data_IF_054955590282
#
_entry.id   IF_054955590282
#
_cell.length_a   1.000
_cell.length_b   1.000
_cell.length_c   1.000
_cell.angle_alpha   90.00
_cell.angle_beta   90.00
_cell.angle_gamma   90.00
#
_symmetry.space_group_name_H-M   'P 1'
#
loop_
_entity.id
_entity.type
_entity.pdbx_description
1 polymer ?
#
# COMPACT_ATOMS: atom_id res chain seq x y z
N UNK A 1 11.47 -24.73 16.27
CA UNK A 1 11.88 -24.47 15.07
C UNK A 1 11.45 -22.71 15.32
N UNK A 2 12.97 -22.16 15.45
CA UNK A 2 12.77 -21.00 15.78
C UNK A 2 13.59 -19.97 14.99
N UNK A 3 14.21 -20.45 13.22
CA UNK A 3 15.18 -19.74 12.35
C UNK A 3 14.21 -19.21 12.03
N UNK A 4 13.10 -18.82 11.43
CA UNK A 4 12.34 -17.77 10.87
C UNK A 4 12.53 -16.88 11.36
N UNK A 5 11.46 -16.76 12.79
CA UNK A 5 11.61 -15.23 13.47
C UNK A 5 12.71 -14.62 13.33
N UNK A 6 14.34 -15.20 13.74
CA UNK A 6 15.11 -14.51 13.32
C UNK A 6 15.80 -13.90 12.22
N UNK A 7 15.04 -14.45 11.26
CA UNK A 7 15.40 -13.81 10.01
C UNK A 7 14.54 -12.60 9.35
N UNK A 8 13.02 -12.64 10.10
CA UNK A 8 12.23 -11.76 9.58
C UNK A 8 12.24 -10.82 10.72
N UNK A 9 12.72 -11.02 11.77
CA UNK A 9 13.68 -9.81 12.99
C UNK A 9 14.46 -9.02 12.10
N UNK A 10 15.49 -9.30 11.47
CA UNK A 10 16.69 -9.08 10.70
C UNK A 10 16.41 -8.04 9.36
N UNK A 11 14.96 -8.90 8.45
CA UNK A 11 14.80 -8.25 7.58
C UNK A 11 13.86 -7.17 8.04
N UNK A 12 13.28 -7.39 8.94
CA UNK A 12 12.38 -6.08 9.49
C UNK A 12 13.15 -5.05 9.69
N UNK A 13 14.23 -4.77 10.60
CA UNK A 13 15.75 -4.22 10.75
C UNK A 13 15.94 -3.37 9.11
N UNK A 14 16.17 -4.34 8.51
CA UNK A 14 16.60 -3.50 7.50
C UNK A 14 16.10 -3.23 6.44
N UNK A 15 14.18 -3.58 6.91
CA UNK A 15 13.44 -2.61 5.89
C UNK A 15 13.31 -0.99 6.37
N UNK A 16 13.51 -1.54 7.70
CA UNK A 16 13.25 0.07 8.47
C UNK A 16 14.59 1.28 8.48
N UNK A 17 15.26 0.39 8.19
CA UNK A 17 17.09 1.62 7.99
C UNK A 17 16.41 2.35 6.24
N UNK A 18 16.32 1.11 5.31
CA UNK A 18 16.21 1.08 4.03
C UNK A 18 14.76 2.86 4.40
N UNK A 19 13.48 2.63 4.69
CA UNK A 19 12.41 3.53 4.50
C UNK A 19 13.29 5.06 5.48
N UNK A 20 14.01 5.05 6.40
CA UNK A 20 14.59 6.12 7.29
C UNK A 20 15.48 6.31 6.42
N UNK A 21 16.24 5.86 5.47
CA UNK A 21 17.05 6.70 4.49
C UNK A 21 16.99 7.30 2.80
N UNK A 22 15.04 6.80 3.25
CA UNK A 22 14.63 7.40 2.29
C UNK A 22 15.05 6.54 0.86
N UNK A 23 15.00 5.14 0.78
CA UNK A 23 15.08 4.53 -0.30
C UNK A 23 14.19 3.45 -0.56
N UNK A 24 12.75 3.47 -0.05
CA UNK A 24 11.64 2.87 -0.68
C UNK A 24 10.99 3.50 -2.15
N UNK A 25 11.00 2.94 -2.88
CA UNK A 25 10.01 3.15 -4.69
C UNK A 25 8.49 4.01 -4.28
N UNK A 26 7.86 3.51 -2.97
CA UNK A 26 6.27 4.10 -2.86
C UNK A 26 6.70 3.70 -1.58
N UNK A 27 5.92 5.46 -0.69
CA UNK A 27 5.07 5.14 0.95
C UNK A 27 3.77 5.79 0.49
N UNK A 28 3.12 5.03 1.17
CA UNK A 28 1.82 5.55 1.65
C UNK A 28 1.61 5.97 3.34
N UNK A 29 0.87 6.53 3.22
CA UNK A 29 0.31 6.69 4.89
C UNK A 29 -1.09 5.78 5.20
N UNK A 30 -1.20 5.88 6.35
CA UNK A 30 -2.56 5.20 6.74
C UNK A 30 -3.19 5.68 7.85
N UNK A 31 -4.58 5.97 7.94
CA UNK A 31 -4.96 6.26 9.61
C UNK A 31 -4.17 5.49 10.56
N UNK A 32 -4.14 6.51 11.64
CA UNK A 32 -3.88 5.78 13.30
C UNK A 32 -2.17 5.38 13.11
N UNK A 33 -1.43 6.18 12.58
CA UNK A 33 0.39 6.09 12.38
C UNK A 33 0.46 5.46 11.92
N UNK A 34 0.35 4.67 10.98
CA UNK A 34 0.50 3.42 10.36
C UNK A 34 0.80 4.07 8.76
N UNK A 35 1.84 2.76 8.19
CA UNK A 35 2.54 3.39 7.21
C UNK A 35 3.05 2.06 6.12
N UNK A 36 2.81 1.83 4.52
CA UNK A 36 2.87 1.03 4.20
C UNK A 36 4.24 1.51 2.53
N UNK A 37 5.33 1.05 2.72
CA UNK A 37 6.46 0.94 2.14
C UNK A 37 6.60 -0.24 0.93
N UNK A 38 6.94 0.21 -0.19
CA UNK A 38 7.01 -1.15 -0.83
C UNK A 38 8.58 -0.37 -1.42
N UNK A 39 9.24 -1.76 -1.70
CA UNK A 39 10.83 -1.89 -1.88
C UNK A 39 10.75 -2.89 -2.95
N UNK A 40 11.30 -2.27 -3.81
CA UNK A 40 11.02 -3.01 -5.33
C UNK A 40 13.08 -3.37 -5.43
N UNK A 41 13.34 -5.00 -5.60
CA UNK A 41 14.46 -5.57 -5.44
C UNK A 41 15.80 -4.94 -5.05
N UNK A 42 15.45 -3.92 -3.90
CA UNK A 42 16.05 -3.55 -3.07
C UNK A 42 16.88 -4.66 -1.84
N UNK A 43 16.26 -5.43 -1.68
CA UNK A 43 16.77 -6.44 -0.86
C UNK A 43 17.05 -7.95 -1.29
N UNK A 44 18.19 -8.36 -1.08
CA UNK A 44 18.21 -9.62 -1.58
C UNK A 44 17.84 -10.01 -3.29
N UNK A 45 17.63 -8.71 -4.07
CA UNK A 45 17.50 -9.17 -5.10
C UNK A 45 15.89 -9.00 -5.49
N UNK A 46 15.20 -9.56 -4.19
CA UNK A 46 13.59 -9.59 -3.91
C UNK A 46 12.46 -8.38 -3.43
N UNK A 47 11.35 -8.19 -4.20
CA UNK A 47 10.77 -7.23 -3.09
C UNK A 47 9.59 -7.06 -2.46
N UNK A 48 10.04 -6.15 -1.72
CA UNK A 48 9.20 -6.07 -0.34
C UNK A 48 7.73 -5.12 0.08
N UNK A 49 7.23 -5.74 0.78
CA UNK A 49 5.89 -4.70 1.02
C UNK A 49 6.24 -4.76 2.88
N UNK A 50 6.22 -3.43 3.31
CA UNK A 50 6.98 -3.00 4.54
C UNK A 50 5.70 -2.58 5.31
N UNK A 51 4.56 -2.83 5.89
CA UNK A 51 3.92 -2.04 6.91
C UNK A 51 4.07 -2.14 8.39
N UNK A 52 4.47 -0.87 8.80
CA UNK A 52 4.22 -0.89 10.23
C UNK A 52 3.22 0.10 10.70
N UNK A 53 3.64 0.40 12.01
CA UNK A 53 3.46 1.30 12.66
C UNK A 53 4.55 2.44 13.84
N UNK A 54 4.04 3.84 12.87
CA UNK A 54 5.45 4.82 13.43
C UNK A 54 4.70 5.07 15.70
N UNK A 55 5.57 4.31 16.14
CA UNK A 55 4.92 4.48 17.70
C UNK A 55 6.27 5.60 17.87
N UNK A 56 6.25 6.87 18.07
CA UNK A 56 6.51 7.86 19.07
C UNK A 56 7.50 7.18 20.56
N UNK A 57 8.53 6.50 20.50
CA UNK A 57 8.55 6.11 22.05
C UNK A 57 10.44 6.79 22.28
N UNK A 58 9.37 7.77 23.28
CA UNK A 58 10.62 9.24 23.84
C UNK A 58 11.18 9.74 22.70
N UNK A 59 11.99 9.71 22.08
CA UNK A 59 12.37 10.30 21.50
C UNK A 59 13.71 9.69 20.09
N UNK A 60 12.95 8.78 19.81
CA UNK A 60 13.23 7.78 18.90
C UNK A 60 11.66 6.82 18.22
N UNK A 61 11.36 7.36 16.70
CA UNK A 61 10.99 6.60 16.09
C UNK A 61 11.12 5.24 15.69
N UNK A 62 10.23 4.42 16.34
CA UNK A 62 10.78 2.97 16.18
C UNK A 62 9.43 1.66 15.29
N UNK A 63 9.60 0.95 14.80
CA UNK A 63 9.24 0.09 13.87
C UNK A 63 8.05 -0.31 15.21
N UNK A 64 6.74 -0.28 15.29
CA UNK A 64 6.10 -0.64 16.22
C UNK A 64 5.65 -2.45 16.02
N UNK A 65 5.65 -3.16 17.50
CA UNK A 65 4.92 -4.35 17.63
C UNK A 65 4.15 -5.04 16.45
N UNK A 66 3.35 -3.98 16.25
CA UNK A 66 1.98 -4.77 14.88
C UNK A 66 3.36 -4.68 13.94
N UNK A 67 4.48 -4.52 13.46
CA UNK A 67 5.24 -4.35 12.07
C UNK A 67 5.16 -5.89 11.38
N UNK A 68 4.42 -5.77 10.02
CA UNK A 68 4.47 -6.95 9.20
C UNK A 68 5.27 -7.08 7.67
N UNK A 69 6.02 -7.68 7.07
CA UNK A 69 6.12 -7.50 6.13
C UNK A 69 5.86 -9.09 4.83
N UNK A 70 5.62 -8.62 3.80
CA UNK A 70 5.74 -9.75 2.16
C UNK A 70 6.80 -9.45 1.39
N UNK A 71 7.00 -10.30 1.12
CA UNK A 71 7.96 -10.91 0.65
C UNK A 71 7.64 -11.48 -1.07
N UNK A 72 8.20 -10.91 -2.35
CA UNK A 72 7.59 -11.46 -3.96
C UNK A 72 9.10 -11.45 -4.15
N UNK A 73 8.80 -13.02 -5.10
CA UNK A 73 9.96 -12.61 -5.98
C UNK A 73 10.25 -11.68 -7.26
N UNK A 74 9.58 -10.88 -7.65
CA UNK A 74 9.35 -10.19 -8.75
C UNK A 74 8.39 -8.99 -8.21
N UNK A 75 9.08 -7.63 -8.87
CA UNK A 75 8.36 -6.24 -8.76
C UNK A 75 6.72 -6.57 -9.13
N UNK A 76 6.49 -6.87 -10.30
CA UNK A 76 5.12 -7.03 -10.60
C UNK A 76 4.15 -7.56 -9.39
N UNK A 77 4.27 -8.38 -9.24
CA UNK A 77 3.79 -9.26 -7.74
C UNK A 77 3.42 -8.65 -6.88
N UNK A 78 4.86 -8.21 -6.43
CA UNK A 78 4.76 -7.12 -4.96
C UNK A 78 3.98 -5.49 -5.48
N UNK A 79 4.28 -4.73 -6.85
CA UNK A 79 3.68 -3.94 -7.27
C UNK A 79 1.90 -4.05 -6.97
N UNK A 80 1.63 -5.16 -7.84
CA UNK A 80 0.29 -5.64 -8.07
C UNK A 80 -0.77 -5.84 -6.52
N UNK A 81 0.09 -6.25 -5.43
CA UNK A 81 -0.46 -6.76 -4.16
C UNK A 81 -0.47 -5.27 -3.30
N UNK A 82 0.50 -4.53 -3.20
CA UNK A 82 0.53 -3.29 -2.77
C UNK A 82 -0.87 -2.62 -3.17
N UNK A 83 -0.75 -2.57 -4.50
CA UNK A 83 -1.94 -1.78 -5.14
C UNK A 83 -3.29 -1.98 -4.81
N UNK A 84 -3.33 -3.13 -4.73
CA UNK A 84 -4.65 -4.25 -4.29
C UNK A 84 -5.05 -3.71 -2.09
N UNK A 85 -3.47 -3.36 -1.36
CA UNK A 85 -3.74 -3.34 -0.18
C UNK A 85 -4.06 -2.01 -0.02
N UNK A 86 -3.49 -0.77 -0.83
CA UNK A 86 -3.50 0.38 -0.71
C UNK A 86 -5.33 0.51 -1.07
N UNK A 87 -5.81 0.01 -2.23
CA UNK A 87 -6.97 0.01 -2.72
C UNK A 87 -8.11 -0.61 -1.51
N UNK A 88 -8.05 -1.25 -1.15
CA UNK A 88 -8.65 -2.02 -0.15
C UNK A 88 -8.36 -0.40 1.51
N UNK A 89 -7.61 -0.42 1.82
CA UNK A 89 -7.23 0.84 2.58
C UNK A 89 -8.30 2.01 2.70
N UNK A 90 -8.48 2.62 0.88
CA UNK A 90 -8.79 3.28 0.41
C UNK A 90 -10.75 3.14 0.23
N UNK A 91 -10.48 2.12 0.14
CA UNK A 91 -12.35 1.83 0.36
C UNK A 91 -12.65 1.52 1.78
N UNK A 92 -11.93 1.47 2.65
CA UNK A 92 -12.28 1.46 4.33
C UNK A 92 -12.09 2.67 4.52
N UNK A 93 -11.62 3.90 4.13
CA UNK A 93 -11.60 4.75 4.58
C UNK A 93 -10.06 5.40 5.42
N UNK A 94 -9.31 3.85 5.48
CA UNK A 94 -7.92 4.41 6.47
C UNK A 94 -6.74 5.01 5.54
N UNK A 95 -6.99 5.41 4.18
CA UNK A 95 -5.92 5.30 4.04
C UNK A 95 -5.72 6.95 4.25
N UNK A 96 -4.93 7.57 4.53
CA UNK A 96 -4.39 9.22 4.36
C UNK A 96 -3.75 9.71 3.41
N UNK A 97 -4.85 10.18 1.96
CA UNK A 97 -4.77 10.63 1.28
C UNK A 97 -3.45 11.57 1.38
N UNK A 98 -2.34 11.55 1.51
CA UNK A 98 -1.32 12.36 0.60
C UNK A 98 -1.33 13.45 -0.29
N UNK A 99 -1.62 14.19 -0.36
CA UNK A 99 -1.71 15.29 -1.78
C UNK A 99 -0.74 15.28 -2.42
N UNK A 100 -0.73 14.08 -3.36
CA UNK A 100 0.23 13.28 -4.34
C UNK A 100 -0.69 12.78 -5.47
N UNK A 101 -1.99 13.71 -6.09
CA UNK A 101 -2.79 13.27 -6.55
C UNK A 101 -2.38 13.10 -8.50
N UNK A 102 -0.71 11.84 -8.55
CA UNK A 102 -0.91 11.56 -9.88
C UNK A 102 -1.88 10.60 -10.14
N UNK A 103 -2.98 11.46 -10.45
CA UNK A 103 -4.16 10.63 -11.36
C UNK A 103 -4.10 8.92 -11.97
N UNK A 104 -4.16 7.73 -10.59
CA UNK A 104 -3.95 6.96 -10.96
C UNK A 104 -5.36 6.55 -11.28
N UNK A 105 -5.92 6.52 -12.38
CA UNK A 105 -7.89 6.64 -13.20
C UNK A 105 -7.78 5.34 -12.58
N UNK A 106 -8.82 5.45 -11.87
CA UNK A 106 -9.97 4.40 -11.48
C UNK A 106 -10.26 3.49 -13.16
N UNK A 107 -10.08 2.09 -12.95
CA UNK A 107 -10.53 1.68 -13.80
C UNK A 107 -11.76 0.97 -13.48
N UNK A 108 -12.16 1.15 -12.51
CA UNK A 108 -13.50 0.27 -11.73
C UNK A 108 -14.63 0.85 -11.25
N UNK A 109 -14.93 1.73 -11.92
CA UNK A 109 -16.00 2.15 -12.09
C UNK A 109 -17.12 1.16 -12.64
N UNK A 110 -17.45 -0.22 -12.21
CA UNK A 110 -18.27 -0.58 -12.99
C UNK A 110 -19.67 0.21 -12.57
N UNK A 111 -20.20 0.50 -13.46
CA UNK A 111 -21.08 2.15 -13.20
C UNK A 111 -22.62 1.12 -12.35
N UNK A 112 -23.14 2.59 -12.25
CA UNK A 112 -24.87 2.40 -11.78
C UNK A 112 -24.95 4.18 -12.46
N UNK A 113 -24.72 4.00 -14.17
CA UNK A 113 -25.78 5.57 -14.91
C UNK A 113 -26.91 5.03 -14.38
N UNK A 114 -27.63 4.99 -13.40
CA UNK A 114 -28.45 5.69 -13.16
C UNK A 114 -28.97 7.36 -14.02
N UNK A 115 -29.32 7.73 -14.73
CA UNK A 115 -29.83 9.10 -15.27
C UNK A 115 -31.02 8.85 -16.49
N UNK A 116 -32.15 8.93 -15.54
CA UNK A 116 -33.53 9.37 -16.02
C UNK A 116 -33.47 10.56 -17.17
N UNK A 117 -34.38 10.17 -17.81
CA UNK A 117 -35.56 10.84 -18.93
C UNK A 117 -35.51 10.97 -20.43
N UNK A 118 -35.97 10.81 -21.22
CA UNK A 118 -36.00 11.03 -22.63
C UNK A 118 -36.88 10.51 -23.16
N UNK A 119 -38.15 11.28 -22.48
CA UNK A 119 -39.26 11.47 -24.19
C UNK A 119 -39.04 11.40 -25.57
N UNK A 120 -39.21 10.71 -26.79
CA UNK A 120 -40.38 11.43 -27.56
C UNK A 120 -39.78 10.54 -28.63
N UNK A 121 -40.94 10.37 -29.48
CA UNK A 121 -41.65 9.79 -30.88
C UNK A 121 -40.70 9.21 -31.88
N UNK A 122 -40.59 7.48 -32.14
CA UNK A 122 -41.01 7.57 -33.43
C UNK A 122 -41.88 6.54 -34.05
N UNK A 123 -42.82 6.89 -34.53
CA UNK A 123 -43.91 6.18 -35.51
C UNK A 123 -43.18 5.34 -36.03
N UNK A 124 -43.55 4.64 -37.45
CA UNK A 124 -43.53 3.79 -38.51
C UNK A 124 -42.87 2.10 -37.84
N UNK A 125 -43.40 1.05 -38.49
CA UNK A 125 -43.64 0.75 -39.34
C UNK A 125 -45.34 -0.94 -39.12
#
# INVERSE_FOLDING_TARGET
MEMDDRLDQRTLARLWELENSEQMDRRVELTGQRFLSLFLEKLDGRSYIFRHSAEEQNETVSVGEDSEFWMYDTADAAELEFRRMVANARRAGTLIETDDTDDLGDPFTDGPLTNEVGAENLRNT
#
